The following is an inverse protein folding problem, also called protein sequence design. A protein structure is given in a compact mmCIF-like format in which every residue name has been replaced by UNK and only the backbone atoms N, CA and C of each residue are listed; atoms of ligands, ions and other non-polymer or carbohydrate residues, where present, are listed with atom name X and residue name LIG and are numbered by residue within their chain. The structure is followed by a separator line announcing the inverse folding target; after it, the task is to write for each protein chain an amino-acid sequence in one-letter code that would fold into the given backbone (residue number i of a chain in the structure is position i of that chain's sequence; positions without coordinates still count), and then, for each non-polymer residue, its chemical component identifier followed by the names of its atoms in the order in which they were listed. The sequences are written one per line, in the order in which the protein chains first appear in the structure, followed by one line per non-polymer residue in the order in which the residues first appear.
data_IF_207667961848
#
_entry.id   IF_207667961848
#
_cell.length_a   1.000
_cell.length_b   1.000
_cell.length_c   1.000
_cell.angle_alpha   90.00
_cell.angle_beta   90.00
_cell.angle_gamma   90.00
#
_symmetry.space_group_name_H-M   'P 1'
#
loop_
_entity.id
_entity.type
_entity.pdbx_description
1 polymer ?
#
# COMPACT_ATOMS: atom_id res chain seq x y z
N UNK A 1 2.31 11.61 -17.35
CA UNK A 1 1.77 11.00 -16.25
C UNK A 1 3.17 9.49 -16.06
N UNK A 2 3.16 8.93 -16.70
CA UNK A 2 4.09 7.94 -16.30
C UNK A 2 5.87 8.23 -16.39
N UNK A 3 6.20 9.18 -17.23
CA UNK A 3 7.66 9.98 -17.12
C UNK A 3 8.12 10.53 -16.12
N UNK A 4 6.94 10.91 -15.04
CA UNK A 4 7.44 11.95 -13.95
C UNK A 4 7.78 10.92 -12.76
N UNK A 5 7.00 10.10 -12.48
CA UNK A 5 6.90 8.90 -11.00
C UNK A 5 8.01 7.92 -11.57
N UNK A 6 8.51 7.62 -13.01
CA UNK A 6 9.50 7.14 -13.19
C UNK A 6 11.31 7.53 -12.43
N UNK A 7 10.80 8.92 -12.16
CA UNK A 7 12.06 9.72 -11.83
C UNK A 7 12.55 9.50 -10.38
N UNK A 8 11.70 8.90 -9.46
CA UNK A 8 11.54 8.37 -8.19
C UNK A 8 12.85 7.07 -8.11
N UNK A 9 13.66 7.49 -7.71
CA UNK A 9 14.58 6.33 -7.11
C UNK A 9 13.95 5.19 -6.67
N UNK A 10 13.48 5.26 -5.63
CA UNK A 10 12.81 4.35 -4.48
C UNK A 10 11.29 3.81 -5.78
N UNK A 11 11.14 3.76 -7.33
CA UNK A 11 10.42 3.36 -7.71
C UNK A 11 10.80 1.97 -8.80
N UNK A 12 10.39 0.95 -8.53
CA UNK A 12 11.08 -0.38 -9.19
C UNK A 12 10.09 -0.72 -10.62
N UNK A 13 8.90 -0.41 -10.65
CA UNK A 13 8.10 -0.13 -11.53
C UNK A 13 6.96 0.78 -11.72
N UNK A 14 6.28 0.76 -12.39
CA UNK A 14 4.81 1.59 -12.66
C UNK A 14 4.32 1.21 -13.96
N UNK A 15 3.43 0.44 -13.31
CA UNK A 15 2.05 0.20 -14.21
C UNK A 15 0.65 1.33 -14.19
N UNK A 16 0.43 1.75 -15.10
CA UNK A 16 -0.65 3.14 -15.49
C UNK A 16 -1.74 2.52 -16.42
N UNK A 17 -2.82 1.81 -15.89
CA UNK A 17 -3.64 1.58 -16.49
C UNK A 17 -4.79 2.65 -16.64
N UNK A 18 -4.55 3.74 -18.48
CA UNK A 18 -5.65 4.79 -18.61
C UNK A 18 -7.06 4.28 -18.35
N UNK A 19 -7.30 3.07 -18.78
CA UNK A 19 -8.91 2.70 -18.88
C UNK A 19 -9.97 2.63 -17.49
N UNK A 20 -9.20 2.65 -16.23
CA UNK A 20 -9.49 2.91 -14.81
C UNK A 20 -8.72 4.28 -14.10
N UNK A 21 -7.91 5.02 -14.92
CA UNK A 21 -7.57 5.82 -14.51
C UNK A 21 -6.64 5.69 -13.12
N UNK A 22 -5.79 4.34 -13.01
CA UNK A 22 -5.19 3.66 -11.85
C UNK A 22 -3.56 3.36 -11.64
N UNK A 23 -2.93 3.89 -11.35
CA UNK A 23 -1.32 3.65 -11.30
C UNK A 23 -1.04 2.71 -10.27
N UNK A 24 -0.23 1.53 -10.41
CA UNK A 24 0.42 0.62 -9.80
C UNK A 24 1.95 0.85 -9.65
N UNK A 25 2.17 1.16 -8.49
CA UNK A 25 3.68 1.98 -8.11
C UNK A 25 4.15 -0.14 -7.66
N UNK A 26 5.60 -0.15 -7.65
CA UNK A 26 5.94 -0.86 -6.85
C UNK A 26 7.21 -0.33 -6.38
N UNK A 27 7.74 -0.16 -5.10
CA UNK A 27 8.92 0.44 -4.60
C UNK A 27 9.72 -0.73 -4.16
N UNK A 28 10.83 -0.43 -4.09
CA UNK A 28 11.92 -1.23 -3.64
C UNK A 28 12.15 -1.74 -2.53
N UNK A 29 12.65 -2.93 -2.17
CA UNK A 29 12.59 -2.92 -0.83
C UNK A 29 13.78 -2.21 -0.16
N UNK A 30 13.35 -1.67 1.27
CA UNK A 30 14.54 -0.77 1.88
C UNK A 30 14.51 0.68 2.12
N UNK A 31 13.51 1.43 1.76
CA UNK A 31 12.88 2.47 1.40
C UNK A 31 11.72 2.83 2.44
N UNK A 32 11.76 3.73 3.32
CA UNK A 32 10.61 3.86 3.52
C UNK A 32 9.69 4.96 2.32
N UNK A 33 8.15 4.56 2.70
CA UNK A 33 7.06 4.77 1.62
C UNK A 33 6.79 6.27 1.91
N UNK A 34 6.94 7.95 1.45
CA UNK A 34 6.53 8.81 1.86
C UNK A 34 5.37 9.31 1.13
N UNK A 35 3.91 8.54 1.87
CA UNK A 35 3.01 8.62 0.96
C UNK A 35 2.33 10.17 0.86
N UNK A 36 2.60 11.08 1.63
CA UNK A 36 2.40 12.52 0.99
C UNK A 36 2.72 13.24 0.31
N UNK A 37 4.59 12.70 0.46
CA UNK A 37 5.02 13.16 -1.09
C UNK A 37 4.66 12.64 -2.40
N UNK A 38 4.15 11.21 -2.16
CA UNK A 38 3.64 10.89 -3.30
C UNK A 38 2.69 11.46 -3.73
N UNK A 39 1.24 11.27 -2.76
CA UNK A 39 0.66 12.47 -3.15
C UNK A 39 0.65 14.00 -3.74
N UNK A 40 1.43 14.57 -3.11
CA UNK A 40 2.01 16.15 -3.39
C UNK A 40 2.62 16.17 -5.32
N UNK A 41 3.57 15.02 -5.46
CA UNK A 41 3.86 14.53 -6.50
C UNK A 41 2.93 14.35 -7.93
N UNK A 42 2.02 13.53 -7.41
CA UNK A 42 0.85 13.43 -8.05
C UNK A 42 -0.36 14.67 -8.20
N UNK A 43 -0.16 15.31 -7.51
CA UNK A 43 -0.66 17.02 -7.45
C UNK A 43 -0.19 17.97 -8.74
N UNK A 44 1.04 18.05 -8.32
CA UNK A 44 2.23 18.38 -9.12
C UNK A 44 1.88 18.32 -10.55
N UNK A 45 1.92 16.72 -10.74
CA UNK A 45 1.81 16.15 -12.57
C UNK A 45 0.53 16.67 -12.93
N UNK A 46 -0.31 17.46 -12.00
CA UNK A 46 -1.77 17.72 -12.59
C UNK A 46 -2.83 16.70 -12.65
N UNK A 47 -2.99 15.91 -11.07
CA UNK A 47 -3.81 14.93 -10.92
C UNK A 47 -3.93 14.91 -9.31
N UNK A 48 -5.04 14.70 -9.13
CA UNK A 48 -5.84 14.44 -7.34
C UNK A 48 -5.89 12.81 -7.02
N UNK A 49 -4.83 13.04 -6.25
CA UNK A 49 -4.31 11.63 -5.51
C UNK A 49 -6.10 11.38 -4.98
N UNK A 50 -6.94 10.53 -5.36
CA UNK A 50 -8.06 10.12 -4.76
C UNK A 50 -7.70 8.89 -4.13
N UNK A 51 -7.16 8.07 -4.17
CA UNK A 51 -7.34 6.87 -2.92
C UNK A 51 -6.11 6.47 -3.01
N UNK A 52 -4.98 6.03 -2.27
CA UNK A 52 -3.64 5.24 -2.27
C UNK A 52 -4.31 3.43 -1.76
N UNK A 53 -3.87 2.99 -2.38
CA UNK A 53 -4.12 1.38 -1.67
C UNK A 53 -2.50 0.71 -1.87
N UNK A 54 -2.12 0.64 -0.44
CA UNK A 54 -0.94 -0.63 -0.45
C UNK A 54 -0.89 -2.00 -0.03
N UNK A 55 -0.22 -2.51 -0.87
CA UNK A 55 -0.08 -3.91 -0.84
C UNK A 55 1.07 -4.24 -0.49
N UNK A 56 1.05 -4.45 1.54
CA UNK A 56 2.47 -4.91 1.46
C UNK A 56 2.28 -6.06 2.46
N UNK A 57 3.64 -6.74 2.48
CA UNK A 57 3.42 -7.97 3.25
C UNK A 57 4.05 -7.59 4.84
N UNK A 58 3.78 -7.67 6.04
CA UNK A 58 4.60 -7.49 6.91
C UNK A 58 3.78 -7.98 8.37
N UNK A 59 4.64 -7.66 9.58
CA UNK A 59 3.55 -7.94 10.83
C UNK A 59 2.89 -6.79 11.73
N UNK A 60 1.82 -7.41 11.61
CA UNK A 60 0.89 -6.23 13.02
C UNK A 60 1.08 -7.02 13.98
N UNK A 61 1.56 -5.48 14.89
CA UNK A 61 1.57 -5.29 16.79
C UNK A 61 0.14 -4.72 16.77
N UNK A 62 -0.12 -4.88 18.19
CA UNK A 62 -1.56 -4.16 18.61
C UNK A 62 -0.79 -4.02 19.95
N UNK A 63 -0.62 -2.70 20.47
CA UNK A 63 -0.52 -2.47 21.59
C UNK A 63 -1.61 -2.58 22.73
N UNK A 64 -0.99 -2.38 24.23
CA UNK A 64 -1.89 -2.46 24.97
C UNK A 64 -3.18 -1.52 25.21
N UNK A 65 -3.00 -0.62 24.57
CA UNK A 65 -3.94 0.75 24.23
C UNK A 65 -4.96 0.33 22.90
N UNK A 66 -5.30 -1.12 22.83
CA UNK A 66 -5.86 -1.76 21.26
C UNK A 66 -5.80 -0.71 20.07
N UNK A 67 -4.46 -0.03 20.20
CA UNK A 67 -4.08 0.40 18.95
C UNK A 67 -2.69 -0.41 18.20
N UNK A 68 -3.15 -0.44 16.80
CA UNK A 68 -2.76 -1.59 16.14
C UNK A 68 -1.54 -0.78 15.29
N UNK A 69 -0.50 -1.66 14.92
CA UNK A 69 0.38 -0.78 14.06
C UNK A 69 0.97 -2.25 13.41
N UNK A 70 1.11 -1.91 12.08
CA UNK A 70 1.88 -2.32 10.86
C UNK A 70 2.72 -2.46 10.74
N UNK A 71 3.95 -3.62 10.67
CA UNK A 71 5.18 -2.89 10.30
C UNK A 71 5.45 -3.66 9.01
N UNK A 72 5.89 -2.68 7.65
CA UNK A 72 6.12 -3.27 6.63
C UNK A 72 7.61 -4.35 6.46
N UNK A 73 7.36 -5.04 6.06
CA UNK A 73 8.53 -6.36 5.87
C UNK A 73 9.74 -5.18 4.84
N UNK A 74 10.55 -5.64 4.72
CA UNK A 74 11.14 -4.98 3.82
C UNK A 74 11.87 -3.29 3.79
N UNK A 75 10.71 -2.86 4.50
CA UNK A 75 11.47 -1.45 5.14
C UNK A 75 11.55 -0.83 6.35
N UNK A 76 11.07 -1.45 7.38
CA UNK A 76 10.48 -1.63 8.78
C UNK A 76 9.79 -0.55 8.90
N UNK A 77 8.55 -0.09 8.29
CA UNK A 77 8.27 1.04 8.26
C UNK A 77 7.06 0.94 9.48
N UNK A 78 6.79 1.61 10.15
CA UNK A 78 5.67 1.44 11.20
C UNK A 78 4.73 2.57 10.56
N UNK A 79 3.42 1.72 10.49
CA UNK A 79 2.01 2.52 10.05
C UNK A 79 1.03 2.40 11.13
N UNK A 80 0.81 3.60 11.38
CA UNK A 80 -0.34 2.97 12.38
C UNK A 80 -1.87 2.27 11.27
N UNK A 81 -2.11 1.41 12.25
CA UNK A 81 -3.91 0.88 11.13
C UNK A 81 -4.76 1.57 11.91
N UNK A 82 -5.60 2.54 11.24
CA UNK A 82 -6.83 2.58 11.91
C UNK A 82 -8.35 1.28 11.66
N UNK A 83 -8.97 1.39 12.52
CA UNK A 83 -10.01 0.47 13.16
C UNK A 83 -10.97 -0.31 11.96
N UNK A 84 -11.20 -0.95 11.77
CA UNK A 84 -11.97 -1.51 10.72
C UNK A 84 -12.35 -2.77 11.27
N UNK A 85 -12.93 -3.38 10.12
CA UNK A 85 -14.04 -4.77 10.58
C UNK A 85 -12.99 -5.91 10.36
N UNK A 86 -12.22 -5.71 8.99
CA UNK A 86 -10.90 -6.36 9.04
C UNK A 86 -9.90 -6.74 9.57
N UNK A 87 -9.48 -5.82 10.45
CA UNK A 87 -8.39 -5.53 11.36
C UNK A 87 -8.92 -6.93 12.61
N UNK A 88 -10.04 -7.09 13.19
CA UNK A 88 -10.26 -7.89 14.51
C UNK A 88 -9.92 -9.18 14.25
N UNK A 89 -10.29 -9.31 12.92
CA UNK A 89 -9.46 -11.32 12.36
C UNK A 89 -8.00 -11.49 12.53
N UNK A 90 -7.09 -9.61 12.15
CA UNK A 90 -5.88 -9.80 11.75
C UNK A 90 -4.92 -9.59 12.99
N UNK A 91 -5.99 -9.24 13.94
CA UNK A 91 -5.14 -8.50 15.65
C UNK A 91 -5.09 -10.44 15.86
N UNK A 92 -6.08 -11.63 16.12
CA UNK A 92 -5.64 -12.39 16.81
C UNK A 92 -4.74 -13.36 15.72
N UNK A 93 -4.09 -12.91 14.60
CA UNK A 93 -2.19 -13.05 13.67
C UNK A 93 -1.51 -12.27 13.75
N UNK A 94 -1.96 -11.20 15.18
CA UNK A 94 -0.06 -10.50 15.50
C UNK A 94 0.61 -11.31 15.69
N UNK A 95 1.52 -10.61 15.29
CA UNK A 95 3.05 -10.98 15.32
C UNK A 95 3.31 -12.36 14.11
N UNK A 96 2.32 -12.65 13.55
CA UNK A 96 2.90 -13.26 12.37
C UNK A 96 3.37 -12.21 10.77
N UNK A 97 4.15 -12.77 10.30
CA UNK A 97 3.93 -12.15 8.84
C UNK A 97 2.72 -12.24 8.19
N UNK A 98 2.32 -10.99 7.79
CA UNK A 98 0.90 -11.59 6.67
C UNK A 98 0.73 -9.90 6.03
N UNK A 99 0.08 -10.61 4.71
CA UNK A 99 -0.38 -9.98 3.59
C UNK A 99 -1.59 -8.87 4.23
N UNK A 100 -1.22 -7.52 3.74
CA UNK A 100 -1.90 -6.82 3.48
C UNK A 100 -2.05 -6.19 2.42
N UNK A 101 -3.67 -6.09 2.19
CA UNK A 101 -4.62 -4.76 1.58
C UNK A 101 -5.26 -3.57 2.54
N UNK A 102 -4.09 -2.36 1.86
CA UNK A 102 -4.84 -1.37 2.84
C UNK A 102 -4.81 -0.33 1.98
N UNK A 103 -6.12 0.71 2.52
CA UNK A 103 -6.01 1.69 1.86
C UNK A 103 -5.72 3.04 3.00
N UNK A 104 -4.38 3.53 2.56
CA UNK A 104 -3.40 4.77 2.86
C UNK A 104 -4.77 5.89 2.89
N UNK A 105 -4.69 6.71 4.07
CA UNK A 105 -5.41 8.09 4.78
C UNK A 105 -4.28 8.84 4.63
N UNK A 106 -3.44 9.00 3.83
CA UNK A 106 -2.40 9.64 3.68
C UNK A 106 -3.05 11.16 3.95
N UNK A 107 -4.12 11.95 3.94
CA UNK A 107 -4.38 13.01 4.58
C UNK A 107 -4.97 12.98 6.02
N UNK A 108 -4.43 11.99 6.73
CA UNK A 108 -4.14 12.22 8.15
C UNK A 108 -2.71 12.12 8.69
N UNK A 109 -2.78 12.88 9.69
CA UNK A 109 -0.96 13.06 10.21
C UNK A 109 -0.82 12.17 11.36
N UNK A 110 -0.17 11.06 12.08
CA UNK A 110 0.12 10.29 10.66
C UNK A 110 -0.69 9.80 9.93
N UNK A 111 0.12 9.40 8.65
CA UNK A 111 -1.65 8.94 7.90
C UNK A 111 -1.01 7.19 8.69
N UNK A 112 -2.68 6.71 8.33
CA UNK A 112 -2.99 5.99 8.50
C UNK A 112 -3.49 4.44 8.07
N UNK A 113 -3.47 3.22 7.95
CA UNK A 113 -3.94 2.14 6.87
C UNK A 113 -5.29 1.51 7.47
N UNK A 114 -6.17 1.27 6.45
CA UNK A 114 -7.46 0.91 6.47
C UNK A 114 -7.43 -0.21 5.80
N UNK A 115 -7.19 -1.13 6.69
CA UNK A 115 -7.08 -2.24 6.19
C UNK A 115 -8.49 -2.92 5.65
N UNK A 116 -8.29 -3.07 4.20
CA UNK A 116 -9.15 -3.55 2.89
C UNK A 116 -9.68 -5.05 2.39
N UNK A 117 -8.44 -6.04 2.95
CA UNK A 117 -8.06 -7.23 3.06
C UNK A 117 -6.87 -7.89 3.48
N UNK A 118 -6.87 -8.96 4.17
CA UNK A 118 -5.70 -9.55 4.49
C UNK A 118 -5.39 -11.12 4.22
N UNK A 119 -6.00 -11.13 2.95
CA UNK A 119 -5.71 -12.65 2.01
C UNK A 119 -4.85 -12.22 0.92
N UNK A 120 -3.67 -13.05 0.69
CA UNK A 120 -2.62 -13.42 -0.21
C UNK A 120 -3.66 -14.32 -1.59
N UNK A 121 -4.96 -13.29 -1.87
CA UNK A 121 -5.34 -13.84 -2.92
C UNK A 121 -4.89 -12.93 -4.47
N UNK A 122 -4.12 -13.60 -5.10
CA UNK A 122 -3.94 -12.86 -6.55
C UNK A 122 -5.31 -13.14 -7.17
N UNK A 123 -6.52 -12.48 -6.91
CA UNK A 123 -7.82 -12.33 -7.85
C UNK A 123 -7.94 -11.07 -8.33
N UNK A 124 -7.61 -11.10 -9.89
CA UNK A 124 -7.24 -9.57 -10.45
C UNK A 124 -5.86 -9.12 -10.96
N UNK A 125 -5.07 -9.71 -10.87
CA UNK A 125 -4.15 -9.22 -11.84
C UNK A 125 -4.88 -9.64 -13.57
N UNK A 126 -5.87 -8.47 -14.25
CA UNK A 126 -5.77 -8.22 -15.62
C UNK A 126 -4.88 -8.77 -16.61
N UNK A 127 -4.57 -9.27 -17.16
CA UNK A 127 -3.36 -9.69 -18.25
C UNK A 127 -2.07 -10.33 -18.45
N UNK A 128 -2.06 -11.65 -17.83
CA UNK A 128 -1.60 -12.92 -17.83
C UNK A 128 -2.40 -13.83 -18.38
N UNK A 129 -3.15 -13.67 -19.37
CA UNK A 129 -4.07 -14.77 -20.01
C UNK A 129 -3.25 -14.96 -21.31
N UNK A 130 -2.52 -16.16 -21.64
CA UNK A 130 -1.76 -16.40 -23.23
C UNK A 130 -0.42 -16.03 -23.78
N UNK A 131 0.04 -16.52 -23.10
CA UNK A 131 1.07 -16.88 -24.89
C UNK A 131 1.54 -18.71 -24.30
N UNK A 132 0.52 -19.53 -24.94
CA UNK A 132 0.60 -20.69 -24.58
C UNK A 132 0.55 -21.23 -25.64
N UNK A 133 1.43 -21.66 -27.06
CA UNK A 133 1.38 -22.35 -28.53
C UNK A 133 1.14 -21.76 -29.58
#
# INVERSE_FOLDING_TARGET
MSKSLRRLDVVRDVKTELSTQSSTLTFKPGRPIDFRALADAVDRAGFKAGKITLWATGTLKVGADGRAIFTVSGTNQALPVADSPQLAPLKKEAGKEIPIVAEVRFQETPPRLVIASAKPGMEGMPGMKGMGQ
#
